data_IF_014336585921
#
_entry.id   IF_014336585921
#
_cell.length_a   1.000
_cell.length_b   1.000
_cell.length_c   1.000
_cell.angle_alpha   90.00
_cell.angle_beta   90.00
_cell.angle_gamma   90.00
#
_symmetry.space_group_name_H-M   'P 1'
#
loop_
_entity.id
_entity.type
_entity.pdbx_description
1 polymer ?
#
# COMPACT_ATOMS: atom_id res chain seq x y z
N UNK A 1 9.48 6.38 29.01
CA UNK A 1 10.05 5.78 27.59
C UNK A 1 11.52 6.07 27.78
N UNK A 2 12.36 4.84 28.25
CA UNK A 2 14.06 4.44 28.19
C UNK A 2 14.72 4.37 26.80
N UNK A 3 13.95 3.57 25.52
CA UNK A 3 14.23 3.58 24.51
C UNK A 3 14.17 4.88 23.46
N UNK A 4 13.47 5.78 23.29
CA UNK A 4 13.55 6.76 22.62
C UNK A 4 14.28 8.01 23.26
N UNK A 5 15.01 7.54 24.28
CA UNK A 5 15.99 8.63 24.98
C UNK A 5 17.13 8.44 23.93
N UNK A 6 18.05 9.34 23.17
CA UNK A 6 18.90 9.45 22.42
C UNK A 6 19.88 8.70 22.08
N UNK A 7 20.40 8.94 23.56
CA UNK A 7 21.80 7.72 24.20
C UNK A 7 21.34 6.68 24.33
N UNK A 8 20.17 5.97 24.86
CA UNK A 8 19.98 4.93 24.62
C UNK A 8 19.77 3.97 23.60
N UNK A 9 18.97 5.12 22.38
CA UNK A 9 18.05 4.45 21.14
C UNK A 9 18.84 3.39 20.36
N UNK A 10 20.42 3.48 20.17
CA UNK A 10 21.42 2.67 19.93
C UNK A 10 21.21 1.62 20.31
N UNK A 11 21.82 1.49 21.64
CA UNK A 11 21.79 0.59 22.27
C UNK A 11 20.81 -0.35 22.32
N UNK A 12 19.40 0.21 22.49
CA UNK A 12 18.31 -0.71 22.93
C UNK A 12 18.12 -1.18 21.52
N UNK A 13 18.49 -0.75 20.55
CA UNK A 13 17.56 -1.45 19.10
C UNK A 13 18.95 -2.13 18.86
N UNK A 14 19.88 -2.26 19.32
CA UNK A 14 21.22 -3.48 19.27
C UNK A 14 20.83 -4.13 19.99
N UNK A 15 20.38 -4.42 20.92
CA UNK A 15 19.61 -4.87 22.01
C UNK A 15 18.69 -6.23 20.99
N UNK A 16 17.44 -5.42 20.74
CA UNK A 16 17.05 -6.00 19.72
C UNK A 16 17.15 -6.89 18.72
N UNK A 17 18.00 -6.16 17.88
CA UNK A 17 18.80 -6.77 16.82
C UNK A 17 19.29 -8.10 17.03
N UNK A 18 20.18 -8.11 17.89
CA UNK A 18 20.36 -9.49 18.00
C UNK A 18 19.15 -10.44 18.78
N UNK A 19 18.36 -10.02 19.28
CA UNK A 19 17.83 -11.25 19.79
C UNK A 19 17.02 -11.46 18.62
N UNK A 20 16.70 -10.85 17.63
CA UNK A 20 15.32 -11.36 16.56
C UNK A 20 15.99 -11.31 14.86
N UNK A 21 17.48 -11.03 14.80
CA UNK A 21 18.14 -10.62 13.79
C UNK A 21 18.28 -12.54 13.37
N UNK A 22 18.68 -13.42 14.37
CA UNK A 22 18.66 -14.79 13.90
C UNK A 22 17.28 -15.14 13.86
N UNK A 23 16.40 -15.84 12.53
CA UNK A 23 15.67 -16.41 12.62
C UNK A 23 15.41 -17.21 13.67
N UNK A 24 16.05 -18.52 13.55
CA UNK A 24 15.84 -19.20 14.74
C UNK A 24 16.00 -18.84 16.54
N UNK A 25 17.28 -18.07 16.81
CA UNK A 25 16.77 -17.52 18.15
C UNK A 25 15.47 -16.69 17.84
N UNK A 26 15.13 -15.12 17.13
CA UNK A 26 13.93 -14.91 16.92
C UNK A 26 12.89 -16.05 17.17
N UNK A 27 12.09 -16.61 16.59
CA UNK A 27 10.94 -18.47 17.04
C UNK A 27 11.42 -18.43 18.54
N UNK A 28 12.53 -18.76 19.21
CA UNK A 28 12.55 -19.33 20.50
C UNK A 28 12.03 -18.18 21.51
N UNK A 29 12.27 -16.63 21.00
CA UNK A 29 11.90 -15.68 22.23
C UNK A 29 10.46 -14.56 21.65
N UNK A 30 10.45 -14.81 20.33
CA UNK A 30 8.73 -13.62 19.92
C UNK A 30 7.92 -14.87 20.18
N UNK A 31 6.75 -14.70 20.92
CA UNK A 31 5.56 -15.30 20.99
C UNK A 31 4.31 -14.20 21.62
N UNK A 32 2.89 -14.46 20.59
CA UNK A 32 2.24 -13.78 21.11
C UNK A 32 2.02 -12.67 21.93
N UNK A 33 2.54 -13.09 22.82
CA UNK A 33 2.40 -12.40 24.44
C UNK A 33 3.23 -11.59 24.62
N UNK A 34 4.63 -11.47 24.05
CA UNK A 34 5.07 -10.42 23.79
C UNK A 34 4.99 -9.37 22.87
N UNK A 35 4.77 -10.22 21.87
CA UNK A 35 4.74 -9.16 20.32
C UNK A 35 4.07 -7.62 20.42
N UNK A 36 3.62 -7.46 20.89
CA UNK A 36 2.92 -6.09 20.96
C UNK A 36 3.90 -5.00 21.88
N UNK A 37 4.54 -5.35 22.88
CA UNK A 37 5.43 -4.73 23.68
C UNK A 37 6.50 -4.92 22.70
N UNK A 38 7.35 -5.75 21.70
CA UNK A 38 8.65 -5.38 20.72
C UNK A 38 8.09 -4.51 19.79
N UNK A 39 6.79 -5.09 19.34
CA UNK A 39 6.32 -3.62 18.35
C UNK A 39 6.29 -2.46 19.33
N UNK A 40 6.14 -2.67 19.93
CA UNK A 40 5.82 -0.89 20.61
C UNK A 40 7.33 0.00 20.93
N UNK A 41 8.07 -1.04 21.49
CA UNK A 41 9.67 -0.77 21.23
C UNK A 41 10.53 -0.27 19.57
N UNK A 42 10.27 -1.06 19.11
CA UNK A 42 10.61 -0.67 17.59
C UNK A 42 10.01 0.33 17.40
N UNK A 43 8.89 0.83 17.34
CA UNK A 43 8.17 1.63 17.04
C UNK A 43 8.60 3.04 17.70
N UNK A 44 8.67 3.10 18.82
CA UNK A 44 9.23 4.31 19.61
C UNK A 44 10.50 4.42 19.53
N UNK A 45 11.52 3.84 18.61
CA UNK A 45 12.96 3.84 18.60
C UNK A 45 12.57 3.93 17.16
N UNK A 46 12.30 3.86 15.89
CA UNK A 46 11.97 4.57 15.10
C UNK A 46 11.45 6.03 14.98
N UNK A 47 10.76 6.17 16.45
CA UNK A 47 9.61 7.52 16.56
C UNK A 47 11.11 8.61 16.62
N UNK A 48 12.22 8.24 17.27
CA UNK A 48 13.39 9.24 17.56
C UNK A 48 13.66 9.28 16.53
N UNK A 49 14.35 9.30 14.64
CA UNK A 49 14.15 9.38 13.33
C UNK A 49 13.68 10.55 13.12
N UNK A 50 12.75 11.48 13.90
CA UNK A 50 12.06 12.67 13.59
C UNK A 50 12.68 14.12 14.17
N UNK A 51 13.58 13.76 14.75
CA UNK A 51 14.67 14.36 14.69
C UNK A 51 15.54 15.27 13.40
N UNK A 52 15.42 14.03 12.40
CA UNK A 52 16.36 14.44 11.06
C UNK A 52 15.17 15.69 10.58
N UNK A 53 14.10 15.37 10.57
CA UNK A 53 13.23 16.97 9.89
C UNK A 53 13.66 17.95 9.94
N UNK A 54 14.63 18.35 11.07
CA UNK A 54 14.54 19.85 11.73
C UNK A 54 16.08 20.07 10.50
N UNK A 55 17.07 19.28 10.54
CA UNK A 55 18.07 19.06 9.05
C UNK A 55 17.45 19.19 8.05
N UNK A 56 16.63 18.36 7.19
CA UNK A 56 15.85 18.72 6.01
C UNK A 56 15.26 19.56 6.11
N UNK A 57 14.42 20.42 6.72
CA UNK A 57 13.70 21.67 6.49
C UNK A 57 14.76 22.91 6.31
N UNK A 58 15.33 22.65 6.92
CA UNK A 58 16.49 24.36 7.56
C UNK A 58 17.42 23.91 5.88
N UNK A 59 18.24 22.53 5.68
CA UNK A 59 18.59 22.27 4.30
C UNK A 59 17.79 23.34 3.31
N UNK A 60 16.78 22.60 3.00
CA UNK A 60 15.98 23.42 1.87
C UNK A 60 15.57 24.43 2.25
N UNK A 61 15.38 25.47 3.40
CA UNK A 61 15.25 26.78 3.12
C UNK A 61 17.22 27.57 2.82
N UNK A 62 18.01 26.93 3.51
CA UNK A 62 19.32 27.07 2.83
C UNK A 62 19.40 27.27 1.77
N UNK A 63 19.08 26.52 1.51
CA UNK A 63 19.52 25.85 -0.44
C UNK A 63 18.39 26.87 -1.37
N UNK A 64 17.64 27.22 -0.75
CA UNK A 64 16.48 28.28 -1.34
C UNK A 64 16.73 29.24 -1.37
N UNK A 65 17.41 30.04 -0.52
CA UNK A 65 18.41 30.93 0.02
C UNK A 65 19.45 31.25 -0.74
N UNK A 66 19.69 30.06 -1.56
CA UNK A 66 21.37 30.52 -2.42
C UNK A 66 22.54 30.01 -1.67
N UNK A 67 22.51 30.16 -0.24
CA UNK A 67 23.12 28.72 0.57
C UNK A 67 23.84 28.01 0.19
N UNK A 68 25.23 27.42 -0.10
CA UNK A 68 25.78 26.23 -0.23
C UNK A 68 26.05 25.69 1.07
N UNK A 69 24.99 24.60 1.66
CA UNK A 69 25.22 23.94 2.28
C UNK A 69 25.38 22.21 1.83
N UNK A 70 26.26 21.59 2.68
CA UNK A 70 26.40 19.85 2.31
C UNK A 70 25.54 19.01 2.96
N UNK A 71 24.70 18.52 1.93
CA UNK A 71 23.70 17.55 1.68
C UNK A 71 23.81 16.63 3.43
N UNK A 72 25.08 16.60 2.97
CA UNK A 72 25.58 15.24 4.42
C UNK A 72 25.97 15.51 5.27
N UNK A 73 25.70 16.46 6.13
CA UNK A 73 25.99 16.99 7.14
C UNK A 73 24.55 17.01 7.99
N UNK A 74 24.25 16.34 8.34
CA UNK A 74 23.16 16.42 9.24
C UNK A 74 23.41 15.77 10.35
N UNK A 75 23.14 16.76 11.22
CA UNK A 75 23.59 16.49 12.97
C UNK A 75 22.57 15.42 13.03
N UNK A 76 21.68 15.14 12.87
CA UNK A 76 21.05 13.97 13.47
C UNK A 76 21.02 12.55 13.19
N UNK A 77 22.50 12.16 11.67
CA UNK A 77 22.47 11.18 11.22
C UNK A 77 22.19 10.22 11.77
N UNK A 78 22.94 9.95 13.09
CA UNK A 78 23.21 8.35 13.95
C UNK A 78 21.19 7.82 14.23
N UNK A 79 20.73 8.89 14.64
CA UNK A 79 19.42 8.60 14.89
C UNK A 79 18.51 8.20 13.74
N UNK A 80 18.78 8.94 12.81
CA UNK A 80 18.25 8.24 11.25
C UNK A 80 18.56 7.29 10.60
N UNK A 81 19.84 6.89 10.98
CA UNK A 81 20.07 5.79 10.68
C UNK A 81 19.66 4.49 11.52
N UNK A 82 19.43 4.38 13.38
CA UNK A 82 19.30 3.81 13.73
C UNK A 82 17.28 3.36 13.62
N UNK A 83 16.89 4.54 13.44
CA UNK A 83 15.14 4.83 12.91
C UNK A 83 15.09 3.79 11.93
N UNK A 84 15.21 4.11 10.73
CA UNK A 84 15.65 3.45 9.23
C UNK A 84 15.81 1.74 9.82
N UNK A 85 16.86 1.62 10.58
CA UNK A 85 17.14 0.06 10.91
C UNK A 85 15.98 -0.46 11.90
N UNK A 86 15.11 0.18 12.60
CA UNK A 86 14.00 -0.25 13.77
C UNK A 86 12.86 -0.41 12.63
N UNK A 87 13.00 0.56 11.70
CA UNK A 87 11.50 0.30 10.48
C UNK A 87 12.05 -0.98 9.94
N UNK A 88 13.29 -1.29 9.75
CA UNK A 88 13.52 -2.59 8.93
C UNK A 88 13.90 -3.94 9.72
N UNK A 89 13.67 -3.65 10.91
CA UNK A 89 13.78 -4.87 11.85
C UNK A 89 12.44 -5.11 11.91
N UNK A 90 11.20 -4.28 12.17
CA UNK A 90 9.55 -4.04 12.15
C UNK A 90 9.32 -4.86 10.74
N UNK A 91 9.35 -4.83 10.05
CA UNK A 91 8.94 -5.13 8.67
C UNK A 91 9.31 -6.76 8.77
N UNK A 92 10.60 -7.23 9.31
CA UNK A 92 11.56 -8.33 9.38
C UNK A 92 10.45 -9.65 10.61
N UNK A 93 9.86 -9.08 10.96
CA UNK A 93 8.79 -9.90 12.15
C UNK A 93 8.01 -10.40 11.85
N UNK A 94 7.34 -9.94 10.14
CA UNK A 94 6.42 -10.57 9.37
C UNK A 94 7.00 -12.01 9.10
N UNK A 95 8.27 -12.11 8.96
CA UNK A 95 9.15 -13.36 8.67
C UNK A 95 8.81 -14.94 9.51
N UNK A 96 8.50 -13.72 11.03
CA UNK A 96 8.83 -14.36 12.32
C UNK A 96 7.46 -14.78 12.90
N UNK A 97 6.43 -13.84 12.91
CA UNK A 97 4.93 -14.17 12.85
C UNK A 97 3.97 -14.81 12.20
N UNK A 98 4.85 -15.37 10.53
CA UNK A 98 4.32 -16.20 9.83
C UNK A 98 4.78 -17.34 9.65
N UNK A 99 5.87 -17.82 10.91
CA UNK A 99 6.09 -19.33 11.58
C UNK A 99 5.35 -20.13 12.19
N UNK A 100 5.03 -21.56 12.03
CA UNK A 100 4.22 -22.65 13.09
C UNK A 100 4.57 -21.96 14.67
N UNK A 101 5.84 -22.05 14.64
CA UNK A 101 6.03 -22.09 16.24
C UNK A 101 5.63 -20.79 16.89
N UNK A 102 5.58 -19.55 16.08
CA UNK A 102 5.30 -18.47 16.43
C UNK A 102 3.13 -18.40 16.60
N UNK A 103 2.89 -19.02 15.43
CA UNK A 103 1.38 -19.36 15.55
C UNK A 103 0.68 -20.22 16.81
N UNK A 104 1.91 -21.75 17.10
CA UNK A 104 1.74 -22.15 18.52
C UNK A 104 1.05 -21.53 19.50
N UNK A 105 1.87 -20.32 19.38
CA UNK A 105 1.75 -19.33 20.68
C UNK A 105 0.37 -18.52 21.11
N UNK A 106 -0.35 -18.68 20.10
CA UNK A 106 -1.34 -17.43 20.30
C UNK A 106 -2.57 -18.68 21.08
N UNK A 107 -3.56 -18.18 21.83
CA UNK A 107 -4.43 -18.26 21.91
C UNK A 107 -5.57 -18.89 21.48
N UNK A 108 -6.08 -20.00 21.28
CA UNK A 108 -6.60 -20.92 20.83
C UNK A 108 -7.92 -20.74 22.02
N UNK A 109 -8.84 -20.40 21.55
CA UNK A 109 -10.18 -19.84 22.61
C UNK A 109 -11.15 -21.30 22.57
N UNK A 110 -10.71 -22.41 22.93
CA UNK A 110 -12.00 -23.06 23.06
C UNK A 110 -12.75 -23.47 23.95
N UNK A 111 -13.54 -22.19 23.67
CA UNK A 111 -15.26 -22.70 24.52
C UNK A 111 -15.82 -23.16 23.82
N UNK A 112 -16.46 -24.38 24.11
CA UNK A 112 -17.05 -25.12 24.13
C UNK A 112 -18.90 -24.49 24.18
N UNK A 113 -19.37 -24.95 22.75
CA UNK A 113 -21.25 -24.85 23.30
C UNK A 113 -21.71 -23.74 22.83
N UNK A 114 -21.09 -22.21 22.76
CA UNK A 114 -22.18 -21.25 22.07
C UNK A 114 -21.36 -20.14 21.94
N UNK A 115 -20.75 -19.97 20.90
CA UNK A 115 -19.91 -19.03 20.46
C UNK A 115 -20.33 -17.62 20.12
N UNK A 116 -20.26 -16.85 20.49
CA UNK A 116 -20.47 -15.37 20.25
C UNK A 116 -19.18 -15.26 19.32
N UNK A 117 -19.28 -14.47 18.00
CA UNK A 117 -18.04 -14.46 17.24
C UNK A 117 -16.94 -13.00 17.65
N UNK A 118 -17.12 -13.06 18.90
CA UNK A 118 -16.33 -11.69 19.56
C UNK A 118 -14.56 -12.58 20.39
N UNK A 119 -13.93 -13.59 19.83
CA UNK A 119 -13.32 -14.27 20.80
C UNK A 119 -12.17 -15.10 19.57
N UNK A 120 -11.88 -14.36 18.66
CA UNK A 120 -10.64 -14.52 17.55
C UNK A 120 -9.37 -13.76 17.92
N UNK A 121 -8.50 -14.41 18.13
CA UNK A 121 -7.63 -13.77 18.84
C UNK A 121 -7.11 -12.63 17.10
N UNK A 122 -6.87 -11.03 17.46
CA UNK A 122 -6.34 -10.71 16.41
C UNK A 122 -5.09 -10.94 15.28
N UNK A 123 -4.83 -11.38 14.01
CA UNK A 123 -3.92 -11.39 13.55
C UNK A 123 -2.74 -10.53 13.48
N UNK A 124 -1.61 -11.35 14.33
CA UNK A 124 -0.52 -10.33 14.26
C UNK A 124 -0.09 -9.30 13.22
N UNK A 125 -0.29 -9.36 11.83
CA UNK A 125 0.15 -8.77 10.59
C UNK A 125 -0.90 -7.30 10.73
N UNK A 126 -1.69 -7.40 11.50
CA UNK A 126 -2.89 -6.22 11.74
C UNK A 126 -1.95 -5.42 12.18
N UNK A 127 -1.49 -5.08 13.94
CA UNK A 127 -0.57 -4.51 14.28
C UNK A 127 0.58 -4.29 13.83
N UNK A 128 1.27 -5.53 12.76
CA UNK A 128 2.46 -5.10 12.61
C UNK A 128 1.94 -3.66 11.17
N UNK A 129 0.93 -4.19 10.14
CA UNK A 129 0.53 -3.51 9.54
C UNK A 129 0.52 -1.56 9.88
N UNK A 130 -0.29 -1.89 11.19
CA UNK A 130 -0.73 -0.33 12.16
C UNK A 130 1.31 0.64 12.23
N UNK A 131 1.65 -0.91 12.66
CA UNK A 131 3.35 0.23 13.53
C UNK A 131 4.18 0.69 12.02
N UNK A 132 4.26 0.09 10.75
CA UNK A 132 4.71 0.61 9.91
C UNK A 132 4.08 1.91 8.95
N UNK A 133 2.12 1.90 9.29
CA UNK A 133 2.13 2.82 8.52
C UNK A 133 2.42 3.85 9.58
N UNK A 134 1.97 3.99 11.09
CA UNK A 134 2.27 4.75 12.12
C UNK A 134 3.79 5.96 11.59
N UNK A 135 4.63 5.03 10.96
CA UNK A 135 6.24 6.01 10.40
C UNK A 135 6.29 6.47 9.15
N UNK A 136 4.97 6.28 8.24
CA UNK A 136 4.65 6.87 7.01
C UNK A 136 4.20 8.22 7.24
N UNK A 137 3.63 8.85 8.84
CA UNK A 137 3.85 10.38 8.23
C UNK A 137 4.45 11.05 9.61
N UNK A 138 5.91 10.04 9.65
CA UNK A 138 7.31 10.72 10.17
C UNK A 138 7.41 12.17 9.66
N UNK A 139 7.51 13.18 10.71
CA UNK A 139 7.94 14.50 9.90
C UNK A 139 9.17 14.44 9.19
N UNK A 140 9.87 13.13 9.16
CA UNK A 140 11.17 13.39 8.54
C UNK A 140 11.02 12.56 7.33
N UNK A 141 11.50 12.91 5.96
CA UNK A 141 11.22 12.50 5.07
C UNK A 141 11.34 11.52 4.21
N UNK A 142 13.06 11.44 4.88
CA UNK A 142 13.66 9.93 4.57
C UNK A 142 13.21 8.62 5.02
N UNK A 143 12.68 8.78 6.97
CA UNK A 143 11.56 7.73 7.71
C UNK A 143 10.84 7.82 6.80
N UNK A 144 10.04 8.48 6.47
CA UNK A 144 8.33 8.26 5.81
C UNK A 144 8.71 7.61 4.18
N UNK A 145 9.66 7.87 3.55
CA UNK A 145 10.00 7.23 2.24
C UNK A 145 10.23 5.66 2.58
N UNK A 146 11.10 5.78 3.38
CA UNK A 146 11.44 4.29 3.98
C UNK A 146 10.71 3.30 4.64
N UNK A 147 9.15 4.03 5.15
CA UNK A 147 8.33 3.14 5.45
C UNK A 147 7.74 3.13 5.00
N UNK A 148 6.68 3.30 4.43
CA UNK A 148 6.05 3.60 2.46
C UNK A 148 6.45 2.62 2.27
N UNK A 149 7.78 2.32 1.48
CA UNK A 149 8.43 1.00 0.84
C UNK A 149 8.42 0.15 2.02
N UNK A 150 8.40 0.26 2.91
CA UNK A 150 8.36 -1.55 4.28
C UNK A 150 6.90 -1.61 3.64
N UNK A 151 5.91 -0.86 3.95
CA UNK A 151 4.44 -0.90 4.04
C UNK A 151 4.51 -1.89 2.87
N UNK A 152 4.47 -0.93 2.18
CA UNK A 152 4.46 -1.47 0.32
C UNK A 152 4.76 -3.12 0.16
N UNK A 153 5.97 -3.15 0.27
CA UNK A 153 6.25 -4.49 0.59
C UNK A 153 5.83 -5.62 1.52
N UNK A 154 5.55 -4.82 2.60
CA UNK A 154 4.99 -6.00 3.38
C UNK A 154 3.05 -6.15 2.92
N UNK A 155 2.55 -5.20 2.37
CA UNK A 155 1.65 -5.41 1.90
C UNK A 155 1.49 -6.62 0.33
N UNK A 156 2.38 -5.99 -0.10
CA UNK A 156 2.54 -7.79 -1.12
C UNK A 156 2.77 -8.79 -0.97
N UNK A 157 3.63 -9.07 0.32
CA UNK A 157 4.13 -10.12 0.82
C UNK A 157 2.84 -10.95 1.77
N UNK A 158 1.81 -9.87 2.24
CA UNK A 158 1.01 -10.59 3.01
C UNK A 158 -0.12 -11.24 1.78
N UNK A 159 -0.13 -10.79 0.66
CA UNK A 159 -1.04 -11.20 -0.41
C UNK A 159 -0.64 -12.80 -1.24
N UNK A 160 0.69 -12.53 -1.52
CA UNK A 160 1.31 -13.41 -2.04
C UNK A 160 1.57 -14.84 -0.90
N UNK A 161 1.87 -14.27 -0.26
CA UNK A 161 1.89 -15.85 0.96
C UNK A 161 0.34 -16.18 1.11
N UNK A 162 -0.69 -15.93 0.49
CA UNK A 162 -2.09 -16.14 0.40
C UNK A 162 -2.30 -16.84 2.19
N UNK A 163 -1.99 -16.23 3.16
CA UNK A 163 -1.84 -16.55 4.11
C UNK A 163 -3.31 -16.99 4.64
N UNK A 164 -3.52 -18.19 4.03
CA UNK A 164 -4.92 -19.31 4.46
C UNK A 164 -4.76 -20.08 5.61
N UNK A 165 -4.07 -19.83 6.65
CA UNK A 165 -4.07 -20.28 7.61
C UNK A 165 -5.20 -19.98 8.08
N UNK A 166 -6.38 -21.12 8.51
CA UNK A 166 -7.30 -21.33 9.04
C UNK A 166 -7.55 -20.74 10.47
N UNK A 167 -6.26 -20.27 10.84
CA UNK A 167 -6.86 -19.89 12.76
C UNK A 167 -6.76 -18.23 12.42
N UNK A 168 -6.27 -17.65 11.43
CA UNK A 168 -6.95 -15.84 11.31
C UNK A 168 -7.28 -16.26 9.80
N UNK A 169 -8.52 -15.32 9.19
CA UNK A 169 -8.70 -14.82 8.26
C UNK A 169 -8.75 -13.34 8.24
N UNK A 170 -7.34 -13.22 7.55
CA UNK A 170 -6.86 -11.63 6.87
C UNK A 170 -7.80 -11.28 6.13
N UNK A 171 -9.17 -10.38 6.15
CA UNK A 171 -9.79 -9.72 5.46
C UNK A 171 -8.53 -8.99 4.53
N UNK A 172 -8.89 -8.46 3.29
CA UNK A 172 -8.45 -7.50 2.61
C UNK A 172 -9.09 -6.16 2.52
N UNK A 173 -10.32 -5.96 3.23
CA UNK A 173 -10.68 -4.60 3.54
C UNK A 173 -9.99 -4.59 4.77
N UNK A 174 -9.83 -4.92 5.73
CA UNK A 174 -9.02 -4.77 6.78
C UNK A 174 -8.11 -4.31 6.71
N UNK A 175 -6.76 -5.20 6.32
CA UNK A 175 -5.73 -4.96 5.76
C UNK A 175 -5.81 -3.26 4.57
N UNK A 176 -6.46 -3.32 3.84
CA UNK A 176 -6.99 -1.61 3.42
C UNK A 176 -7.32 -0.82 4.36
N UNK A 177 -8.71 -0.89 5.06
CA UNK A 177 -8.92 -0.30 5.96
C UNK A 177 -7.62 0.46 7.17
N UNK A 178 -7.02 -0.85 7.47
CA UNK A 178 -5.70 -0.22 8.28
C UNK A 178 -4.63 0.47 8.00
N UNK A 179 -4.43 -0.34 6.66
CA UNK A 179 -3.01 0.00 6.58
C UNK A 179 -2.56 1.39 5.11
N UNK A 180 -4.18 1.57 4.88
CA UNK A 180 -3.82 2.29 3.78
C UNK A 180 -4.99 3.72 4.33
N UNK A 181 -6.29 2.95 4.36
CA UNK A 181 -7.23 4.30 4.60
C UNK A 181 -7.15 5.12 5.86
N UNK A 182 -6.80 4.12 7.08
CA UNK A 182 -6.52 5.13 8.42
C UNK A 182 -5.15 5.86 7.82
N UNK A 183 -4.15 5.96 7.39
CA UNK A 183 -3.50 6.47 7.09
C UNK A 183 -3.59 7.85 6.34
N UNK A 184 -4.41 7.79 5.12
CA UNK A 184 -4.94 8.64 4.61
C UNK A 184 -5.17 9.65 5.18
N UNK A 185 -6.23 9.17 6.45
CA UNK A 185 -7.18 9.79 7.39
C UNK A 185 -6.39 10.99 8.35
N UNK A 186 -5.17 9.84 8.70
CA UNK A 186 -3.74 10.32 9.59
C UNK A 186 -3.33 11.50 8.65
N UNK A 187 -2.61 11.58 7.55
CA UNK A 187 -2.49 12.42 6.74
C UNK A 187 -3.38 13.55 6.19
N UNK A 188 -4.62 13.52 6.37
CA UNK A 188 -5.27 14.86 6.36
C UNK A 188 -5.45 15.80 7.52
N UNK A 189 -4.79 15.63 9.03
CA UNK A 189 -5.36 16.02 10.31
C UNK A 189 -4.39 17.13 9.68
N UNK A 190 -4.67 18.78 10.44
CA UNK A 190 -3.37 19.32 10.38
C UNK A 190 -2.44 19.58 11.44
N UNK A 191 -2.49 18.95 12.45
CA UNK A 191 -1.04 18.90 12.95
C UNK A 191 -0.11 17.66 12.06
N UNK A 192 -0.42 16.96 11.78
CA UNK A 192 0.37 15.66 10.47
C UNK A 192 0.84 16.77 9.49
N UNK A 193 -0.20 17.55 8.79
CA UNK A 193 0.33 17.98 7.83
C UNK A 193 1.22 19.20 7.85
N UNK A 194 1.11 19.77 9.35
CA UNK A 194 2.07 21.14 9.15
C UNK A 194 3.48 20.62 10.27
N UNK A 195 4.06 19.55 10.17
CA UNK A 195 5.14 19.04 10.56
C UNK A 195 5.94 19.07 9.15
N UNK A 196 5.50 18.77 7.84
CA UNK A 196 6.14 19.39 6.54
C UNK A 196 5.33 19.26 5.63
N UNK A 197 5.10 20.56 5.33
CA UNK A 197 3.76 20.81 4.30
C UNK A 197 4.26 20.35 2.89
N UNK A 198 4.80 20.54 2.61
CA UNK A 198 5.59 20.08 1.16
C UNK A 198 5.73 18.64 1.45
N UNK A 199 6.57 18.11 1.92
CA UNK A 199 6.70 16.78 1.59
C UNK A 199 5.26 15.89 1.84
N UNK A 200 4.34 16.39 2.98
CA UNK A 200 3.26 15.40 3.28
C UNK A 200 2.20 15.57 2.09
N UNK A 201 2.69 16.62 1.22
CA UNK A 201 1.66 16.12 -0.15
C UNK A 201 2.28 15.35 -0.76
N UNK A 202 3.74 15.04 -0.97
CA UNK A 202 4.01 13.98 -1.82
C UNK A 202 3.61 12.81 -1.30
N UNK A 203 3.72 12.72 0.04
CA UNK A 203 3.40 11.16 0.86
C UNK A 203 2.29 10.76 0.71
N UNK A 204 0.93 12.28 0.70
CA UNK A 204 -0.28 11.83 0.48
C UNK A 204 -0.48 10.86 -0.67
N UNK A 205 0.05 11.48 -1.69
CA UNK A 205 -0.06 10.93 -3.38
C UNK A 205 0.24 9.81 -3.83
N UNK A 206 1.44 9.75 -3.00
CA UNK A 206 2.03 8.02 -2.38
C UNK A 206 1.63 7.12 -1.56
N UNK A 207 0.79 7.28 -1.01
CA UNK A 207 -0.09 6.83 -0.17
C UNK A 207 -1.46 6.06 -0.93
N UNK A 208 -2.15 7.06 -1.72
CA UNK A 208 -3.27 7.19 -2.56
C UNK A 208 -2.57 6.32 -3.39
N UNK A 209 -1.95 6.24 -4.27
CA UNK A 209 -1.10 5.33 -5.38
C UNK A 209 -1.05 3.89 -4.85
N UNK A 210 -0.50 3.69 -3.37
CA UNK A 210 -0.20 2.50 -2.39
C UNK A 210 -1.70 2.07 -2.16
N UNK A 211 -3.07 2.78 -2.27
CA UNK A 211 -4.19 2.02 -1.63
C UNK A 211 -4.64 1.79 -2.84
N UNK A 212 -4.52 2.46 -3.95
CA UNK A 212 -4.60 1.67 -4.90
C UNK A 212 -4.21 0.40 -5.68
N UNK A 213 -2.50 0.23 -5.28
CA UNK A 213 -1.95 -1.15 -5.88
C UNK A 213 -2.63 -1.62 -5.29
N UNK A 214 -3.12 -1.88 -4.01
CA UNK A 214 -3.55 -2.81 -2.94
C UNK A 214 -5.08 -3.29 -3.09
N UNK A 215 -5.72 -2.18 -3.89
CA UNK A 215 -7.39 -2.17 -4.58
C UNK A 215 -7.40 -3.02 -5.50
N UNK A 216 -5.77 -2.88 -6.59
CA UNK A 216 -6.01 -3.78 -7.84
C UNK A 216 -5.20 -5.27 -7.23
N UNK A 217 -4.20 -5.72 -6.48
CA UNK A 217 -4.02 -6.70 -6.23
C UNK A 217 -3.97 -8.22 -5.42
N UNK A 218 -5.01 -7.12 -4.38
CA UNK A 218 -6.50 -8.32 -3.39
C UNK A 218 -7.83 -8.16 -4.50
N UNK A 219 -8.04 -9.76 -3.76
CA UNK A 219 -9.61 -9.80 -4.00
C UNK A 219 -10.23 -9.83 -2.94
N UNK A 220 -11.45 -8.76 -3.19
CA UNK A 220 -12.67 -8.12 -2.86
C UNK A 220 -13.74 -8.96 -2.22
N UNK A 221 -13.36 -10.53 -3.39
CA UNK A 221 -14.84 -10.53 -3.76
C UNK A 221 -16.07 -9.92 -4.85
N UNK A 222 -16.91 -9.66 -3.93
CA UNK A 222 -18.43 -8.78 -4.87
C UNK A 222 -17.56 -7.33 -5.58
N UNK A 223 -18.59 -7.17 -6.76
CA UNK A 223 -18.89 -5.98 -7.14
C UNK A 223 -19.11 -5.21 -6.28
N UNK A 224 -20.20 -5.50 -5.07
CA UNK A 224 -20.37 -4.37 -4.31
C UNK A 224 -18.92 -4.34 -2.92
N UNK A 225 -18.65 -4.78 -2.97
CA UNK A 225 -17.40 -4.77 -2.06
C UNK A 225 -16.54 -4.08 -2.75
N UNK A 226 -15.88 -4.43 -4.02
CA UNK A 226 -15.01 -3.51 -4.54
C UNK A 226 -15.47 -2.00 -5.14
N UNK A 227 -16.90 -1.70 -5.18
CA UNK A 227 -17.65 -0.49 -4.94
C UNK A 227 -17.38 0.06 -4.02
N UNK A 228 -17.31 -0.73 -2.70
CA UNK A 228 -17.55 0.00 -0.97
C UNK A 228 -16.17 0.49 -1.32
N UNK A 229 -14.80 -0.30 -1.16
CA UNK A 229 -13.82 0.28 -1.28
C UNK A 229 -12.79 1.28 -1.86
N UNK A 230 -13.42 1.54 -3.10
CA UNK A 230 -13.77 2.06 -4.05
C UNK A 230 -14.07 3.57 -3.74
N UNK A 231 -15.21 3.25 -3.42
CA UNK A 231 -15.80 4.72 -2.63
C UNK A 231 -15.23 5.56 -1.43
N UNK A 232 -14.85 4.88 -0.61
CA UNK A 232 -14.24 5.17 0.73
C UNK A 232 -12.81 6.00 0.00
N UNK A 233 -11.84 5.55 -0.61
CA UNK A 233 -10.86 5.82 -1.01
C UNK A 233 -11.27 7.15 -1.77
N UNK A 234 -12.15 7.23 -2.88
CA UNK A 234 -12.61 8.95 -4.15
C UNK A 234 -12.84 9.58 -2.51
N UNK A 235 -13.61 9.13 -1.65
CA UNK A 235 -13.91 10.33 -0.66
C UNK A 235 -13.03 10.77 0.22
N UNK A 236 -12.21 9.92 0.49
CA UNK A 236 -10.72 10.69 1.43
C UNK A 236 -9.99 11.24 0.14
N UNK A 237 -9.77 10.87 -1.08
CA UNK A 237 -8.98 11.65 -2.11
C UNK A 237 -9.47 12.92 -2.81
N UNK A 238 -11.59 13.05 -2.67
CA UNK A 238 -11.95 14.38 -2.52
C UNK A 238 -11.53 15.43 -1.95
N UNK A 239 -11.22 14.52 -0.29
CA UNK A 239 -10.74 15.68 0.78
C UNK A 239 -9.52 16.03 0.20
N UNK A 240 -8.47 15.31 -0.16
CA UNK A 240 -7.31 16.10 -0.16
C UNK A 240 -7.05 16.74 -1.61
N UNK A 241 -8.05 16.65 -2.46
CA UNK A 241 -7.79 17.77 -4.13
C UNK A 241 -9.24 19.14 -3.44
N UNK A 242 -10.17 19.12 -2.33
CA UNK A 242 -10.96 20.13 -1.98
C UNK A 242 -9.39 20.71 -0.96
N UNK A 243 -8.79 20.22 -0.22
CA UNK A 243 -7.58 21.28 0.14
C UNK A 243 -6.50 21.51 -0.13
N UNK A 244 -6.12 20.54 -1.23
CA UNK A 244 -4.60 20.57 -1.70
C UNK A 244 -4.68 20.67 -3.34
N UNK A 245 -6.01 20.78 -4.08
CA UNK A 245 -5.72 20.93 -5.49
C UNK A 245 -5.42 22.12 -6.22
N UNK A 246 -5.30 23.24 -5.31
CA UNK A 246 -4.90 24.64 -6.01
C UNK A 246 -3.26 24.20 -5.65
N UNK A 247 -2.80 23.56 -5.12
CA UNK A 247 -1.02 23.41 -4.62
C UNK A 247 -0.23 22.28 -5.29
N UNK A 248 0.66 23.41 -6.84
CA UNK A 248 1.10 22.50 -7.44
C UNK A 248 0.57 21.85 -8.47
N UNK A 249 1.14 20.54 -8.93
CA UNK A 249 0.61 19.83 -9.76
C UNK A 249 -0.69 18.66 -8.90
N UNK A 250 -0.83 18.59 -7.60
CA UNK A 250 -1.41 17.88 -6.99
C UNK A 250 -2.71 17.06 -7.52
N UNK A 251 -3.22 18.28 -7.57
CA UNK A 251 -4.61 17.93 -8.56
C UNK A 251 -4.26 16.93 -9.84
N UNK A 252 -3.29 17.16 -10.96
CA UNK A 252 -3.47 16.04 -12.22
C UNK A 252 -3.07 15.00 -11.65
N UNK A 253 -1.75 15.13 -10.93
CA UNK A 253 -1.13 13.60 -10.05
C UNK A 253 -2.23 12.56 -9.66
N UNK A 254 -2.55 13.07 -8.86
CA UNK A 254 -3.67 12.45 -7.73
C UNK A 254 -4.97 12.27 -8.74
N UNK A 255 -5.45 12.60 -9.54
CA UNK A 255 -6.56 12.44 -10.64
C UNK A 255 -6.18 11.36 -11.63
N UNK A 256 -4.67 11.54 -12.22
CA UNK A 256 -3.95 10.39 -13.31
C UNK A 256 -3.55 8.66 -12.62
N UNK A 257 -3.15 9.08 -11.24
CA UNK A 257 -3.08 8.01 -9.80
C UNK A 257 -4.51 7.23 -9.90
N UNK A 258 -5.49 7.78 -10.03
CA UNK A 258 -7.18 7.28 -9.40
C UNK A 258 -8.01 6.69 -10.98
N UNK A 259 -7.59 7.89 -12.11
CA UNK A 259 -7.99 7.14 -13.39
C UNK A 259 -7.33 5.71 -13.62
N UNK A 260 -5.91 5.88 -13.20
CA UNK A 260 -5.34 4.25 -13.76
C UNK A 260 -5.63 3.10 -13.15
N UNK A 261 -6.57 3.37 -11.73
CA UNK A 261 -6.57 2.08 -10.71
C UNK A 261 -8.69 1.94 -11.41
N UNK A 262 -9.37 2.67 -11.46
CA UNK A 262 -10.91 3.28 -12.21
C UNK A 262 -11.03 2.43 -13.60
N UNK A 263 -9.93 2.71 -14.36
CA UNK A 263 -9.72 2.22 -16.30
C UNK A 263 -9.54 0.31 -15.67
N UNK A 264 -8.31 0.00 -14.73
CA UNK A 264 -8.38 -1.66 -14.42
C UNK A 264 -9.82 -2.01 -14.12
N UNK A 265 -10.44 -1.49 -12.87
CA UNK A 265 -11.53 -1.89 -12.38
C UNK A 265 -13.15 -1.69 -12.65
N UNK A 266 -12.71 -0.90 -14.06
CA UNK A 266 -14.22 -0.12 -14.64
C UNK A 266 -15.19 -1.38 -14.63
N UNK A 267 -15.02 -2.43 -14.97
CA UNK A 267 -16.01 -3.89 -15.02
C UNK A 267 -16.36 -4.49 -14.09
N UNK A 268 -15.66 -4.04 -12.99
CA UNK A 268 -15.85 -4.25 -11.50
C UNK A 268 -17.13 -3.26 -10.77
N UNK A 269 -16.58 -2.31 -10.95
CA UNK A 269 -17.72 -0.80 -10.63
C UNK A 269 -19.22 -0.61 -11.17
N UNK A 270 -19.99 -0.24 -10.24
CA UNK A 270 -21.05 0.26 -10.11
C UNK A 270 -20.47 1.55 -10.26
N UNK A 271 -20.92 1.96 -11.62
CA UNK A 271 -20.11 3.56 -11.87
C UNK A 271 -21.44 4.76 -11.55
N UNK A 272 -22.61 4.33 -11.30
CA UNK A 272 -23.29 5.20 -11.28
C UNK A 272 -23.93 4.99 -9.68
N UNK A 273 -23.83 4.28 -9.00
CA UNK A 273 -23.67 4.09 -7.53
C UNK A 273 -22.40 5.47 -7.52
N UNK A 274 -21.23 5.01 -7.58
CA UNK A 274 -20.38 6.04 -7.60
C UNK A 274 -20.31 7.61 -7.52
N UNK A 275 -21.09 7.91 -8.56
CA UNK A 275 -21.80 9.53 -9.44
C UNK A 275 -22.82 10.03 -8.16
N UNK A 276 -23.00 8.93 -7.20
CA UNK A 276 -24.26 9.56 -6.45
C UNK A 276 -23.51 10.00 -5.60
N UNK A 277 -21.85 9.39 -5.27
CA UNK A 277 -21.49 10.18 -3.90
C UNK A 277 -21.10 12.01 -4.12
N UNK A 278 -20.96 12.34 -2.99
CA UNK A 278 -20.60 13.80 -3.19
C UNK A 278 -19.27 14.48 -3.73
N UNK A 279 -18.66 14.38 -4.74
CA UNK A 279 -17.70 14.20 -5.19
C UNK A 279 -17.03 15.62 -5.65
N UNK A 280 -16.02 15.98 -5.82
CA UNK A 280 -15.61 17.46 -6.30
C UNK A 280 -15.36 17.45 -8.14
N UNK A 281 -15.86 18.46 -8.43
CA UNK A 281 -16.17 18.79 -10.17
C UNK A 281 -14.92 17.57 -11.00
N UNK A 282 -13.51 17.92 -10.68
CA UNK A 282 -12.59 16.73 -10.96
C UNK A 282 -12.77 15.72 -10.72
N UNK A 283 -13.32 14.90 -9.69
CA UNK A 283 -13.78 13.22 -9.70
C UNK A 283 -14.35 13.12 -10.47
N UNK A 284 -15.77 13.94 -10.28
CA UNK A 284 -16.97 13.53 -10.95
C UNK A 284 -16.51 13.64 -12.65
N UNK A 285 -15.77 14.49 -13.15
CA UNK A 285 -15.70 14.64 -14.90
C UNK A 285 -15.11 13.17 -15.05
N UNK A 286 -14.13 12.79 -13.87
CA UNK A 286 -13.48 11.51 -14.27
C UNK A 286 -14.21 10.25 -14.25
N UNK A 287 -15.49 10.20 -13.44
CA UNK A 287 -16.49 9.38 -13.04
C UNK A 287 -17.08 8.86 -14.40
N UNK A 288 -17.66 10.13 -14.42
CA UNK A 288 -18.10 10.04 -16.21
C UNK A 288 -17.60 9.93 -17.59
N UNK A 289 -15.87 10.44 -17.26
CA UNK A 289 -15.19 9.86 -18.35
C UNK A 289 -14.92 7.88 -18.66
N UNK A 290 -15.00 7.50 -17.02
CA UNK A 290 -15.15 5.96 -17.34
C UNK A 290 -16.15 5.68 -18.07
N UNK A 291 -17.06 6.17 -17.22
CA UNK A 291 -18.61 5.51 -17.64
C UNK A 291 -18.76 5.92 -19.43
N UNK A 292 -18.32 6.66 -19.88
CA UNK A 292 -18.62 6.87 -21.49
C UNK A 292 -17.97 5.75 -22.13
N UNK A 293 -15.91 5.64 -21.57
CA UNK A 293 -15.36 4.12 -21.95
C UNK A 293 -16.09 2.84 -22.23
N UNK A 294 -16.42 2.62 -21.09
CA UNK A 294 -17.18 1.18 -21.00
C UNK A 294 -18.31 1.04 -22.05
N UNK A 295 -18.89 2.11 -22.41
CA UNK A 295 -19.95 2.13 -23.51
C UNK A 295 -19.53 1.81 -24.79
N UNK A 296 -18.31 2.34 -25.06
CA UNK A 296 -17.65 2.56 -26.34
C UNK A 296 -16.95 0.87 -26.79
N UNK A 297 -16.45 0.44 -25.42
CA UNK A 297 -15.93 -0.84 -25.73
C UNK A 297 -17.25 -1.52 -25.65
N UNK A 298 -18.05 -1.91 -25.16
CA UNK A 298 -19.37 -2.48 -25.44
C UNK A 298 -20.32 -2.74 -26.81
N UNK A 299 -19.76 -2.29 -27.17
CA UNK A 299 -20.44 -1.71 -28.98
C UNK A 299 -19.41 -2.25 -29.47
N UNK A 300 -17.93 -1.87 -29.58
CA UNK A 300 -16.88 -2.74 -30.38
C UNK A 300 -17.25 -4.28 -30.26
N UNK A 301 -17.78 -4.75 -29.43
CA UNK A 301 -18.09 -6.31 -29.43
C UNK A 301 -19.44 -6.79 -29.98
N UNK A 302 -20.29 -6.29 -30.39
CA UNK A 302 -21.45 -6.31 -30.47
C UNK A 302 -21.82 -5.98 -32.44
N UNK A 303 -20.27 -5.71 -33.37
CA UNK A 303 -20.50 -5.56 -34.77
C UNK A 303 -20.94 -7.65 -34.89
N UNK A 304 -22.10 -7.21 -35.70
CA UNK A 304 -22.68 -8.82 -36.33
C UNK A 304 -21.48 -9.25 -37.17
N UNK A 305 -20.86 -11.08 -37.02
CA UNK A 305 -20.26 -11.37 -38.04
C UNK A 305 -21.35 -11.57 -39.41
N UNK A 306 -20.28 -11.12 -40.24
CA UNK A 306 -20.29 -11.41 -41.74
C UNK A 306 -20.72 -12.71 -42.33
N UNK A 307 -21.24 -13.21 -42.41
CA UNK A 307 -21.27 -14.39 -42.78
C UNK A 307 -20.73 -14.51 -44.34
N UNK A 308 -19.28 -15.30 -44.54
CA UNK A 308 -18.49 -15.27 -46.23
C UNK A 308 -19.18 -16.51 -46.77
N UNK A 309 -20.04 -16.05 -47.91
CA UNK A 309 -19.83 -16.82 -49.30
C UNK A 309 -21.28 -16.62 -50.05
N UNK A 310 -21.05 -16.90 -51.62
CA UNK A 310 -19.13 -16.83 -52.49
C UNK A 310 -20.03 -16.03 -53.39
N UNK A 311 -18.87 -15.56 -54.10
CA UNK A 311 -18.80 -15.85 -56.05
C UNK A 311 -17.08 -15.78 -56.46
N UNK A 312 -16.76 -16.96 -56.78
CA UNK A 312 -15.64 -17.47 -57.34
C UNK A 312 -15.54 -16.74 -59.01
N UNK A 313 -14.56 -16.47 -59.70
CA UNK A 313 -14.85 -16.95 -60.50
C UNK A 313 -13.50 -17.31 -61.72
N UNK A 314 -14.09 -18.52 -62.78
CA UNK A 314 -13.33 -19.38 -63.74
C UNK A 314 -12.50 -18.92 -64.17
N UNK A 315 -11.22 -19.99 -63.89
CA UNK A 315 -10.58 -19.54 -65.17
C UNK A 315 -9.78 -21.35 -65.26
N UNK A 316 -10.29 -21.61 -66.36
CA UNK A 316 -9.72 -23.02 -67.08
C UNK A 316 -8.40 -22.62 -67.57
N UNK A 317 -7.43 -23.94 -66.84
CA UNK A 317 -7.02 -24.76 -67.81
C UNK A 317 -5.89 -24.88 -68.47
N UNK A 318 -4.31 -25.22 -68.74
CA UNK A 318 -3.92 -26.35 -69.17
C UNK A 318 -2.44 -26.50 -69.25
N UNK A 319 -1.66 -27.55 -68.72
CA UNK A 319 -1.26 -28.60 -69.25
C UNK A 319 0.57 -28.19 -68.84
N UNK A 320 1.29 -29.14 -67.90
CA UNK A 320 1.48 -30.47 -68.69
C UNK A 320 2.82 -30.84 -67.17
N UNK A 321 2.66 -32.15 -67.09
CA UNK A 321 3.59 -33.05 -66.38
C UNK A 321 5.34 -33.52 -66.49
N UNK A 322 5.68 -34.29 -65.89
CA UNK A 322 6.53 -34.29 -64.41
C UNK A 322 7.88 -35.08 -64.41
N UNK A 323 8.43 -34.65 -63.49
CA UNK A 323 9.79 -35.40 -62.66
C UNK A 323 9.71 -36.15 -61.64
N UNK A 324 10.03 -36.71 -61.49
CA UNK A 324 10.46 -37.73 -60.33
C UNK A 324 11.70 -36.95 -59.68
N UNK A 325 12.27 -36.96 -58.02
CA UNK A 325 13.52 -38.04 -57.36
C UNK A 325 13.26 -37.46 -55.71
N UNK A 326 12.85 -38.21 -55.33
CA UNK A 326 13.45 -39.80 -54.17
C UNK A 326 14.66 -39.26 -53.27
N UNK A 327 14.09 -40.31 -52.11
CA UNK A 327 15.15 -40.39 -51.39
C UNK A 327 15.73 -39.13 -50.32
N UNK A 328 15.25 -39.31 -48.89
CA UNK A 328 15.98 -40.14 -47.72
C UNK A 328 15.01 -40.50 -46.63
#
# INVERSE_FOLDING_TARGET
MFASIPKNTENVYQFLEALLKDVDSGKEILNYGNYLDILGLLDEISAVGAYGAQWEQEYEKLVSSGHRVEKNNNPFQELVSTALKSITLTIGLNDIISTEEFVLTIPINTQNGNASENNKAVAPQYPLIEAIAHQCYNPCRELRAHALKCLENLLISINDKNIKDARFNLSPKNILDGGCLRLLVELLKPDVESTDLKGMLVTQRAVVNLSCKVILIYDFGTNSDYNQVVSKLLTIANKFLTKNGDKSNFKDELIEILKNMLYVLHSKLDLDSILKLNLSKPLHSLIVEMKTTKLDEAQVLHTPEVDPSPSEPKIEDKTTTPIDTAAV
#
